data_IF_853138097098
#
_entry.id   IF_853138097098
#
_cell.length_a   1.000
_cell.length_b   1.000
_cell.length_c   1.000
_cell.angle_alpha   90.00
_cell.angle_beta   90.00
_cell.angle_gamma   90.00
#
_symmetry.space_group_name_H-M   'P 1'
#
loop_
_entity.id
_entity.type
_entity.pdbx_description
1 polymer ?
#
# COMPACT_ATOMS: atom_id res chain seq x y z
N UNK A 1 -8.73 -42.21 6.15
CA UNK A 1 -7.81 -41.45 7.13
C UNK A 1 -6.90 -40.70 6.40
N UNK A 2 -7.61 -39.35 6.13
CA UNK A 2 -6.76 -38.09 5.38
C UNK A 2 -7.39 -36.97 5.93
N UNK A 3 -5.63 -36.68 7.14
CA UNK A 3 -5.03 -35.99 7.56
C UNK A 3 -5.96 -34.84 7.80
N UNK A 4 -6.13 -34.43 9.07
CA UNK A 4 -5.98 -32.93 9.82
C UNK A 4 -5.32 -31.69 9.19
N UNK A 5 -5.87 -31.07 8.42
CA UNK A 5 -4.97 -29.75 7.70
C UNK A 5 -5.89 -28.78 8.18
N UNK A 6 -7.49 -28.79 8.52
CA UNK A 6 -8.34 -27.79 8.96
C UNK A 6 -8.48 -27.00 10.07
N UNK A 7 -7.85 -27.68 10.94
CA UNK A 7 -8.11 -27.07 12.94
C UNK A 7 -6.59 -26.37 13.39
N UNK A 8 -6.19 -25.63 12.38
CA UNK A 8 -5.88 -24.22 12.88
C UNK A 8 -6.19 -23.28 11.86
N UNK A 9 -7.63 -23.20 12.33
CA UNK A 9 -7.78 -21.78 11.60
C UNK A 9 -7.38 -20.76 12.87
N UNK A 10 -6.04 -20.45 12.67
CA UNK A 10 -5.60 -18.92 12.57
C UNK A 10 -6.72 -18.44 14.16
N UNK A 11 -6.93 -17.93 15.58
CA UNK A 11 -7.61 -17.16 16.15
C UNK A 11 -8.07 -16.01 15.67
N UNK A 12 -7.27 -15.39 15.17
CA UNK A 12 -7.49 -14.32 14.32
C UNK A 12 -8.84 -14.21 13.15
N UNK A 13 -9.03 -15.37 12.55
CA UNK A 13 -10.08 -15.72 11.89
C UNK A 13 -11.47 -15.61 12.35
N UNK A 14 -11.61 -15.93 13.26
CA UNK A 14 -12.92 -16.58 14.25
C UNK A 14 -13.07 -14.76 14.61
N UNK A 15 -12.58 -13.79 15.54
CA UNK A 15 -12.82 -12.35 15.38
C UNK A 15 -13.30 -11.64 14.22
N UNK A 16 -12.33 -12.14 13.21
CA UNK A 16 -12.53 -11.29 11.44
C UNK A 16 -13.52 -11.88 10.97
N UNK A 17 -14.15 -12.84 11.27
CA UNK A 17 -15.79 -13.60 11.00
C UNK A 17 -16.55 -12.59 11.74
N UNK A 18 -16.52 -12.51 13.01
CA UNK A 18 -17.63 -12.04 13.86
C UNK A 18 -17.38 -10.19 13.31
N UNK A 19 -16.27 -9.78 13.11
CA UNK A 19 -16.28 -8.79 12.28
C UNK A 19 -17.41 -8.28 11.21
N UNK A 20 -17.25 -9.31 10.07
CA UNK A 20 -17.41 -9.33 8.93
C UNK A 20 -19.01 -9.54 8.74
N UNK A 21 -19.24 -10.16 9.73
CA UNK A 21 -20.93 -10.72 10.14
C UNK A 21 -21.38 -9.69 10.28
N UNK A 22 -20.83 -9.10 11.13
CA UNK A 22 -21.72 -7.72 12.03
C UNK A 22 -21.70 -6.85 11.34
N UNK A 23 -20.55 -6.37 10.00
CA UNK A 23 -20.67 -5.60 9.38
C UNK A 23 -21.87 -5.57 8.65
N UNK A 24 -21.61 -6.66 7.91
CA UNK A 24 -22.89 -7.06 6.76
C UNK A 24 -24.54 -6.86 7.73
N UNK A 25 -24.53 -7.43 8.57
CA UNK A 25 -25.83 -7.78 9.55
C UNK A 25 -26.11 -6.14 10.06
N UNK A 26 -25.32 -5.00 10.18
CA UNK A 26 -25.81 -4.01 10.68
C UNK A 26 -25.36 -3.97 12.15
N UNK A 27 -24.80 -5.14 12.72
CA UNK A 27 -25.02 -4.89 14.15
C UNK A 27 -23.87 -4.37 14.04
N UNK A 28 -23.98 -2.66 14.85
CA UNK A 28 -23.10 -2.23 15.65
C UNK A 28 -22.32 -2.64 17.17
N UNK A 29 -23.26 -3.64 17.89
CA UNK A 29 -22.63 -4.36 19.02
C UNK A 29 -21.77 -5.25 18.74
N UNK A 30 -22.12 -5.98 18.26
CA UNK A 30 -21.22 -7.23 17.63
C UNK A 30 -19.69 -6.61 16.75
N UNK A 31 -19.62 -5.62 16.08
CA UNK A 31 -18.97 -4.94 15.66
C UNK A 31 -18.09 -4.47 16.69
N UNK A 32 -18.60 -3.63 17.23
CA UNK A 32 -18.20 -2.61 18.75
C UNK A 32 -17.53 -3.85 20.04
N UNK A 33 -17.92 -4.98 19.64
CA UNK A 33 -16.90 -5.85 20.97
C UNK A 33 -15.50 -6.49 20.41
N UNK A 34 -15.26 -6.11 19.07
CA UNK A 34 -13.93 -6.53 18.57
C UNK A 34 -12.74 -6.05 18.35
N UNK A 35 -13.54 -4.83 18.66
CA UNK A 35 -12.73 -3.22 18.14
C UNK A 35 -11.82 -2.78 19.53
N UNK A 36 -10.18 -2.42 18.88
CA UNK A 36 -9.68 -2.00 19.94
C UNK A 36 -9.64 -0.74 20.59
N UNK A 37 -9.41 -0.45 21.64
CA UNK A 37 -9.78 0.99 22.50
C UNK A 37 -9.14 1.92 20.92
N UNK A 38 -7.81 2.08 20.56
CA UNK A 38 -7.12 2.55 19.36
C UNK A 38 -7.40 2.31 18.42
N UNK A 39 -8.69 1.70 17.98
CA UNK A 39 -9.43 1.61 16.63
C UNK A 39 -9.63 2.91 15.46
N UNK A 40 -8.82 2.81 14.38
CA UNK A 40 -9.49 3.71 13.15
C UNK A 40 -10.35 2.96 12.58
N UNK A 41 -11.34 3.43 11.69
CA UNK A 41 -12.02 3.57 10.48
C UNK A 41 -11.47 4.24 9.49
N UNK A 42 -10.51 4.09 8.51
CA UNK A 42 -10.44 4.64 6.69
C UNK A 42 -11.49 4.46 6.30
N UNK A 43 -12.22 4.90 5.28
CA UNK A 43 -13.43 4.87 4.19
C UNK A 43 -12.42 5.18 3.01
N UNK A 44 -13.07 4.54 2.41
CA UNK A 44 -12.53 5.00 0.44
C UNK A 44 -11.95 5.96 0.08
N UNK A 45 -12.87 7.41 0.75
CA UNK A 45 -12.99 8.85 0.52
C UNK A 45 -12.03 9.41 1.57
N UNK A 46 -11.17 8.38 2.01
CA UNK A 46 -9.93 8.98 3.32
C UNK A 46 -10.58 9.25 4.22
N UNK A 47 -12.31 9.32 4.86
CA UNK A 47 -12.57 9.77 6.66
C UNK A 47 -12.31 8.75 7.34
N UNK A 48 -11.62 9.52 8.39
CA UNK A 48 -11.64 8.10 9.35
C UNK A 48 -12.23 8.45 10.47
N UNK A 49 -12.63 7.46 11.00
CA UNK A 49 -13.65 7.33 12.42
C UNK A 49 -13.14 6.72 13.11
N UNK A 50 -13.05 7.29 14.72
CA UNK A 50 -12.39 5.96 15.74
C UNK A 50 -13.88 4.95 16.29
N UNK A 51 -13.28 4.54 17.16
CA UNK A 51 -14.44 3.49 17.59
C UNK A 51 -15.62 4.05 18.50
N UNK A 52 -16.04 4.99 18.81
CA UNK A 52 -16.96 5.56 19.72
C UNK A 52 -17.94 5.80 18.62
N UNK A 53 -17.40 6.80 17.26
CA UNK A 53 -17.95 6.88 15.80
C UNK A 53 -18.71 5.88 15.55
N UNK A 54 -17.94 4.90 14.85
CA UNK A 54 -18.58 2.97 14.52
C UNK A 54 -19.76 3.06 15.49
N UNK A 55 -19.67 2.99 17.04
CA UNK A 55 -20.84 2.53 17.72
C UNK A 55 -21.58 3.03 17.99
N UNK A 56 -21.54 4.38 16.99
CA UNK A 56 -22.83 5.49 17.33
C UNK A 56 -23.96 5.32 16.06
N UNK A 57 -22.61 5.14 14.54
CA UNK A 57 -23.21 5.15 13.58
C UNK A 57 -22.18 3.76 12.82
N UNK A 58 -22.33 2.75 12.38
CA UNK A 58 -21.53 1.82 11.91
C UNK A 58 -21.82 2.48 10.34
N UNK A 59 -20.47 2.67 9.77
CA UNK A 59 -20.19 2.41 8.35
C UNK A 59 -20.66 1.28 7.52
N UNK A 60 -21.46 1.73 6.39
CA UNK A 60 -21.22 0.56 5.37
C UNK A 60 -19.74 0.15 5.32
N UNK A 61 -19.32 -0.94 4.77
CA UNK A 61 -17.97 -1.43 4.21
C UNK A 61 -18.30 -1.41 2.86
N UNK A 62 -17.07 -1.02 1.68
CA UNK A 62 -16.81 -0.57 0.68
C UNK A 62 -16.84 -1.88 -0.36
N UNK A 63 -16.82 -3.21 0.43
CA UNK A 63 -16.88 -4.53 -0.02
C UNK A 63 -17.90 -4.93 1.00
N UNK A 64 -19.35 -4.95 0.59
CA UNK A 64 -20.06 -5.15 1.16
C UNK A 64 -20.85 -6.83 1.02
N UNK A 65 -20.13 -7.62 0.47
CA UNK A 65 -20.04 -9.25 0.35
C UNK A 65 -18.74 -9.94 0.06
N UNK A 66 -18.00 -10.62 1.16
CA UNK A 66 -16.56 -10.96 0.89
C UNK A 66 -16.61 -12.25 -0.02
N UNK A 67 -18.21 -12.83 -0.11
CA UNK A 67 -18.21 -14.16 -0.55
C UNK A 67 -17.17 -14.54 -1.81
N UNK A 68 -17.11 -13.45 -2.72
CA UNK A 68 -16.18 -13.58 -3.60
C UNK A 68 -14.84 -13.13 -3.73
N UNK A 69 -14.64 -12.23 -2.40
CA UNK A 69 -13.13 -11.30 -2.31
C UNK A 69 -12.13 -12.58 -2.35
N UNK A 70 -10.67 -12.06 -3.10
CA UNK A 70 -9.62 -12.96 -2.17
C UNK A 70 -9.11 -11.93 -1.29
N UNK A 71 -9.23 -13.27 0.13
CA UNK A 71 -8.68 -12.78 1.20
C UNK A 71 -7.80 -13.69 1.32
N UNK A 72 -6.82 -12.77 1.80
CA UNK A 72 -5.41 -13.25 2.29
C UNK A 72 -4.93 -12.76 3.76
N UNK A 73 -4.58 -13.70 4.70
CA UNK A 73 -4.31 -13.45 6.08
C UNK A 73 -2.43 -14.26 5.97
N UNK A 74 -2.17 -13.29 7.32
CA UNK A 74 -1.11 -12.93 7.75
C UNK A 74 -0.70 -12.78 9.26
N UNK A 75 -0.02 -13.82 10.40
CA UNK A 75 0.74 -13.43 11.27
C UNK A 75 1.61 -13.45 11.63
N UNK A 76 1.81 -11.92 12.55
CA UNK A 76 3.23 -11.57 13.03
C UNK A 76 3.19 -11.97 14.73
N UNK A 77 2.93 -13.12 15.39
CA UNK A 77 2.57 -13.07 16.38
C UNK A 77 1.86 -12.57 17.02
N UNK A 78 1.67 -11.03 18.05
CA UNK A 78 0.70 -10.37 18.39
C UNK A 78 0.10 -9.77 17.42
N UNK A 79 0.38 -9.60 16.15
CA UNK A 79 -0.42 -8.60 15.36
C UNK A 79 -0.81 -9.83 14.43
N UNK A 80 -1.70 -9.46 13.20
CA UNK A 80 -1.92 -10.08 12.23
C UNK A 80 -2.73 -9.50 11.27
N UNK A 81 -2.71 -9.44 10.01
CA UNK A 81 -3.25 -8.56 8.85
C UNK A 81 -4.19 -9.84 7.80
N UNK A 82 -5.29 -9.09 7.83
CA UNK A 82 -6.25 -9.84 7.04
C UNK A 82 -6.30 -8.65 5.74
N UNK A 83 -6.24 -9.43 4.24
CA UNK A 83 -6.70 -8.81 3.02
C UNK A 83 -7.91 -9.04 2.47
N UNK A 84 -8.75 -8.53 2.24
CA UNK A 84 -10.10 -8.11 1.12
C UNK A 84 -9.73 -7.58 -0.36
N UNK A 85 -10.27 -8.26 -1.33
CA UNK A 85 -9.89 -7.95 -2.47
C UNK A 85 -11.01 -8.19 -3.07
N UNK A 86 -11.80 -7.08 -3.65
CA UNK A 86 -12.75 -7.40 -4.93
C UNK A 86 -13.22 -6.15 -5.55
N UNK A 87 -12.12 -6.62 -6.73
CA UNK A 87 -12.13 -5.83 -8.18
C UNK A 87 -10.99 -4.50 -7.62
N UNK A 88 -11.41 -3.29 -7.58
CA UNK A 88 -11.14 -2.47 -7.50
C UNK A 88 -10.96 -1.88 -6.07
N UNK A 89 -11.80 -2.34 -5.55
CA UNK A 89 -12.22 -2.26 -4.08
C UNK A 89 -10.78 -3.35 -3.16
N UNK A 90 -10.13 -2.28 -2.48
CA UNK A 90 -9.19 -3.38 -1.24
C UNK A 90 -9.23 -2.81 0.10
N UNK A 91 -9.74 -3.81 1.24
CA UNK A 91 -9.72 -3.10 2.78
C UNK A 91 -8.56 -4.48 3.35
N UNK A 92 -8.15 -3.75 4.25
CA UNK A 92 -6.91 -3.98 4.99
C UNK A 92 -7.31 -3.63 6.62
N UNK A 93 -7.14 -5.22 7.41
CA UNK A 93 -8.01 -5.39 8.38
C UNK A 93 -6.55 -5.80 9.44
N UNK A 94 -5.67 -4.63 10.57
CA UNK A 94 -4.78 -5.09 11.42
C UNK A 94 -5.58 -5.54 12.74
N UNK A 95 -5.30 -6.27 12.94
CA UNK A 95 -5.10 -7.01 14.44
C UNK A 95 -4.45 -7.05 15.72
N UNK A 96 -4.44 -6.86 16.29
CA UNK A 96 -3.54 -6.64 17.99
C UNK A 96 -4.15 -7.74 18.91
N UNK A 97 -2.73 -9.04 19.14
CA UNK A 97 -3.63 -9.75 20.60
C UNK A 97 -3.34 -8.99 21.69
N UNK A 98 -4.82 -8.83 22.26
CA UNK A 98 -4.88 -7.76 23.60
C UNK A 98 -4.63 -9.06 24.57
N UNK A 99 -5.03 -8.51 26.27
CA UNK A 99 -5.37 -10.25 27.14
C UNK A 99 -6.89 -10.52 26.44
N UNK A 100 -7.78 -9.79 26.77
CA UNK A 100 -9.07 -9.62 26.16
C UNK A 100 -9.67 -10.60 25.13
N UNK A 101 -8.35 -10.92 24.20
CA UNK A 101 -8.39 -11.89 22.80
C UNK A 101 -7.93 -10.75 21.98
N UNK A 102 -8.19 -11.02 20.35
CA UNK A 102 -7.97 -10.61 19.04
C UNK A 102 -8.96 -8.91 18.87
N UNK A 103 -8.18 -8.32 18.65
CA UNK A 103 -8.77 -6.92 18.37
C UNK A 103 -8.58 -5.86 17.45
N UNK A 104 -9.19 -5.20 16.81
CA UNK A 104 -9.17 -4.96 15.25
C UNK A 104 -8.96 -3.65 15.94
N UNK A 105 -7.28 -3.17 15.47
CA UNK A 105 -7.00 -1.82 15.30
C UNK A 105 -6.58 -0.90 14.03
N UNK A 106 -6.66 -1.48 13.00
CA UNK A 106 -7.33 -0.38 12.03
C UNK A 106 -7.89 -1.14 10.68
N UNK A 107 -8.96 -0.87 10.32
CA UNK A 107 -9.49 -1.19 9.24
C UNK A 107 -9.00 0.33 7.86
N UNK A 108 -9.03 -0.04 6.86
CA UNK A 108 -9.00 0.89 5.89
C UNK A 108 -9.10 0.41 4.48
N UNK A 109 -9.85 1.06 3.84
CA UNK A 109 -10.10 0.49 2.35
C UNK A 109 -9.51 1.61 2.13
N UNK A 110 -9.08 1.03 0.52
CA UNK A 110 -8.69 1.17 -0.82
C UNK A 110 -9.19 1.56 -1.89
N UNK A 111 -9.93 2.37 -2.50
CA UNK A 111 -10.34 2.52 -3.85
C UNK A 111 -9.31 2.65 -5.46
N UNK A 112 -8.50 1.48 -5.63
CA UNK A 112 -7.45 1.82 -6.98
C UNK A 112 -8.27 2.54 -8.56
N UNK A 113 -7.91 3.23 -8.44
CA UNK A 113 -7.99 3.85 -10.25
C UNK A 113 -8.65 3.54 -11.33
N UNK A 114 -8.96 3.99 -11.53
CA UNK A 114 -9.36 3.05 -13.30
C UNK A 114 -8.00 3.54 -14.46
N UNK A 115 -7.40 2.60 -14.62
CA UNK A 115 -6.40 2.43 -15.55
C UNK A 115 -6.00 3.71 -16.85
N UNK A 116 -7.70 3.82 -16.93
CA UNK A 116 -8.32 4.74 -18.64
C UNK A 116 -8.68 6.36 -18.15
N UNK A 117 -8.08 6.65 -16.38
CA UNK A 117 -8.05 8.15 -16.29
C UNK A 117 -6.92 8.50 -17.09
N UNK A 118 -7.04 9.72 -17.47
CA UNK A 118 -6.14 9.89 -18.25
C UNK A 118 -5.21 10.68 -17.32
N UNK A 119 -4.13 9.92 -17.59
CA UNK A 119 -3.20 11.05 -16.54
C UNK A 119 -3.00 12.92 -16.53
N UNK A 120 -3.83 13.39 -15.29
CA UNK A 120 -3.47 14.46 -15.57
C UNK A 120 -2.69 14.85 -16.53
N UNK A 121 -2.47 15.72 -17.37
CA UNK A 121 -1.38 16.28 -18.47
C UNK A 121 -0.31 16.48 -17.21
N UNK A 122 1.00 15.83 -17.34
CA UNK A 122 1.79 15.51 -16.45
C UNK A 122 2.46 17.42 -16.75
N UNK A 123 2.52 18.30 -15.62
CA UNK A 123 3.45 19.14 -16.39
C UNK A 123 4.24 18.93 -17.31
N UNK A 124 4.78 19.76 -18.09
CA UNK A 124 5.74 19.54 -18.93
C UNK A 124 7.17 19.25 -18.55
N UNK A 125 7.49 18.13 -18.71
CA UNK A 125 8.65 18.06 -18.40
C UNK A 125 9.81 18.47 -18.42
N UNK A 126 10.43 19.30 -16.28
CA UNK A 126 11.11 20.02 -16.48
C UNK A 126 12.23 19.30 -16.68
N UNK A 127 12.98 20.27 -17.76
CA UNK A 127 14.58 19.43 -18.63
C UNK A 127 14.94 19.68 -17.31
N UNK A 128 14.76 20.13 -15.91
CA UNK A 128 15.78 19.72 -14.82
C UNK A 128 15.25 19.18 -14.04
N UNK A 129 15.45 17.97 -13.91
CA UNK A 129 14.98 17.11 -12.82
C UNK A 129 16.01 17.23 -11.30
N UNK A 130 15.52 18.51 -10.43
CA UNK A 130 15.89 19.01 -9.73
C UNK A 130 15.75 17.92 -8.30
N UNK A 131 16.95 17.61 -7.36
CA UNK A 131 15.98 16.64 -6.58
C UNK A 131 15.56 17.68 -5.49
N UNK A 132 14.47 16.95 -4.67
CA UNK A 132 14.18 18.65 -3.74
C UNK A 132 14.72 18.06 -2.41
N UNK A 133 15.46 16.99 -2.32
CA UNK A 133 16.14 16.34 -1.07
C UNK A 133 17.15 17.53 -0.47
N UNK A 134 17.93 18.49 -1.78
CA UNK A 134 18.71 19.69 -1.53
C UNK A 134 18.12 20.58 -0.93
N UNK A 135 16.79 20.77 -1.17
CA UNK A 135 16.16 21.87 -0.11
C UNK A 135 15.63 21.80 1.05
N UNK A 136 15.57 19.89 1.98
CA UNK A 136 15.04 20.14 2.85
C UNK A 136 15.95 20.42 4.01
N UNK A 137 15.57 21.36 4.65
CA UNK A 137 16.63 22.22 5.94
C UNK A 137 16.45 20.92 6.86
N UNK A 138 16.77 19.67 6.79
CA UNK A 138 17.12 18.80 8.22
C UNK A 138 18.29 18.53 8.45
N UNK A 139 19.08 18.68 9.02
CA UNK A 139 20.33 18.39 10.27
C UNK A 139 20.42 17.51 11.13
N UNK A 140 21.19 16.56 10.68
CA UNK A 140 21.71 15.36 11.53
C UNK A 140 22.36 15.34 12.90
N UNK A 141 21.59 15.06 13.97
CA UNK A 141 22.05 15.37 14.95
C UNK A 141 22.90 13.72 15.45
N UNK A 142 23.03 13.22 14.73
CA UNK A 142 23.57 11.50 15.11
C UNK A 142 24.19 10.91 13.83
N UNK A 143 25.36 10.13 13.99
CA UNK A 143 25.86 9.49 13.10
C UNK A 143 24.84 8.22 12.34
N UNK A 144 23.74 7.90 13.15
CA UNK A 144 22.91 6.92 12.36
C UNK A 144 22.16 7.96 11.29
N UNK A 145 21.82 9.15 11.84
CA UNK A 145 20.72 9.90 10.97
C UNK A 145 21.46 10.87 10.11
N UNK A 146 23.17 11.05 9.59
CA UNK A 146 23.66 11.36 8.75
C UNK A 146 23.60 10.18 8.03
N UNK A 147 24.25 9.15 8.36
CA UNK A 147 23.67 8.26 7.35
C UNK A 147 22.19 7.64 6.70
N UNK A 148 21.20 8.09 7.10
CA UNK A 148 20.02 7.64 6.58
C UNK A 148 19.95 8.89 5.12
N UNK A 149 20.64 10.37 5.96
CA UNK A 149 19.94 11.22 4.92
C UNK A 149 21.20 10.94 3.77
N UNK A 150 22.49 10.28 3.80
CA UNK A 150 23.74 10.43 2.92
C UNK A 150 23.07 9.49 1.73
N UNK A 151 22.39 7.87 2.39
CA UNK A 151 21.67 6.87 1.85
C UNK A 151 20.29 7.23 1.27
N UNK A 152 19.43 8.11 1.89
CA UNK A 152 18.01 8.93 1.26
C UNK A 152 19.01 9.50 -0.35
N UNK A 153 20.13 10.35 -0.06
CA UNK A 153 20.54 11.00 -1.04
C UNK A 153 20.99 10.70 -2.39
N UNK A 154 21.73 9.32 -1.58
CA UNK A 154 22.01 8.30 -2.97
C UNK A 154 20.97 7.61 -3.85
N UNK A 155 20.12 7.23 -3.05
CA UNK A 155 19.01 6.64 -3.80
C UNK A 155 18.16 7.02 -4.70
N UNK A 156 17.76 8.52 -4.14
CA UNK A 156 17.32 9.61 -4.97
C UNK A 156 18.00 9.71 -6.45
N UNK A 157 19.22 9.73 -6.26
CA UNK A 157 19.90 10.26 -7.16
C UNK A 157 19.94 9.21 -8.37
N UNK A 158 19.36 7.73 -7.80
CA UNK A 158 19.04 6.42 -8.68
C UNK A 158 18.40 7.17 -9.66
N UNK A 159 17.39 7.46 -8.85
CA UNK A 159 15.88 7.74 -9.51
C UNK A 159 15.80 8.88 -10.70
N UNK A 160 16.52 9.81 -10.07
CA UNK A 160 16.21 11.17 -11.09
C UNK A 160 17.73 10.70 -12.16
N UNK A 161 18.59 9.45 -12.49
CA UNK A 161 19.32 9.21 -13.41
C UNK A 161 18.72 8.22 -14.20
N UNK A 162 16.93 8.19 -14.07
CA UNK A 162 16.34 6.82 -14.50
C UNK A 162 15.17 7.38 -15.35
N UNK A 163 14.83 8.76 -14.70
CA UNK A 163 14.14 9.51 -15.81
C UNK A 163 14.80 10.29 -16.58
N UNK A 164 15.96 10.44 -16.70
CA UNK A 164 16.71 10.75 -17.93
C UNK A 164 17.38 9.54 -19.20
N UNK A 165 17.12 8.95 -18.86
CA UNK A 165 17.32 7.66 -19.58
C UNK A 165 15.42 6.89 -20.54
N UNK A 166 14.50 6.89 -19.59
CA UNK A 166 13.15 7.07 -20.29
C UNK A 166 13.25 8.29 -21.49
N UNK A 167 13.48 9.13 -21.00
CA UNK A 167 13.80 9.88 -22.63
C UNK A 167 13.96 9.82 -23.20
N UNK A 168 15.53 9.23 -23.51
CA UNK A 168 16.45 8.36 -24.89
C UNK A 168 15.47 7.15 -25.54
N UNK A 169 14.65 6.95 -24.39
CA UNK A 169 13.60 5.58 -25.49
C UNK A 169 12.89 6.15 -26.11
N UNK A 170 11.90 6.92 -25.84
CA UNK A 170 10.30 7.58 -25.98
C UNK A 170 11.14 8.56 -27.12
N UNK A 171 11.71 8.74 -27.00
CA UNK A 171 12.36 9.97 -28.52
C UNK A 171 13.02 9.03 -29.66
N UNK A 172 12.39 7.74 -30.47
CA UNK A 172 12.61 7.22 -31.40
C UNK A 172 13.18 8.20 -32.32
N UNK A 173 14.95 8.31 -32.71
CA UNK A 173 15.39 8.59 -33.52
C UNK A 173 16.24 7.96 -34.06
N UNK A 174 16.67 7.37 -35.54
CA UNK A 174 17.34 6.32 -36.25
C UNK A 174 18.31 6.73 -36.10
N UNK A 175 18.84 5.60 -36.15
CA UNK A 175 20.26 4.55 -36.09
C UNK A 175 21.47 5.51 -36.47
N UNK A 176 23.29 5.62 -36.17
CA UNK A 176 23.65 5.07 -37.24
C UNK A 176 25.06 4.49 -36.50
N UNK A 177 25.22 3.55 -37.81
CA UNK A 177 26.06 2.47 -37.56
C UNK A 177 27.43 2.45 -37.37
N UNK A 178 28.66 2.10 -36.99
CA UNK A 178 29.72 2.09 -36.65
C UNK A 178 30.15 2.70 -38.59
N UNK A 179 31.10 3.26 -39.12
CA UNK A 179 31.58 3.94 -39.97
C UNK A 179 32.60 2.99 -40.24
N UNK A 180 32.74 2.18 -41.58
CA UNK A 180 34.18 0.99 -41.71
C UNK A 180 35.18 1.81 -42.32
N UNK A 181 35.78 1.99 -41.44
CA UNK A 181 36.99 2.60 -41.78
C UNK A 181 38.22 1.87 -43.01
N UNK A 182 37.74 1.77 -44.14
CA UNK A 182 38.74 0.97 -45.17
C UNK A 182 39.61 2.68 -45.76
N UNK A 183 40.72 2.41 -45.18
CA UNK A 183 41.98 2.94 -46.19
C UNK A 183 43.07 2.27 -46.21
N UNK A 184 43.51 1.48 -47.09
CA UNK A 184 44.76 1.38 -47.73
C UNK A 184 44.91 1.28 -49.15
N UNK A 185 45.32 1.75 -49.78
CA UNK A 185 45.90 1.68 -51.35
C UNK A 185 47.42 1.50 -51.25
N UNK A 186 47.39 1.39 -52.33
CA UNK A 186 49.18 1.07 -52.79
C UNK A 186 49.12 0.21 -54.01
N UNK A 187 49.39 0.78 -55.09
CA UNK A 187 50.20 1.00 -56.20
C UNK A 187 50.52 0.01 -57.47
#
# INVERSE_FOLDING_TARGET
>A
MLTLFFALAAAVASADQTFVRGTVAGDATAVAAVLDQDFTWTDVNGRTLDAARVKQALPQPAIANEANAQIASYEYGSVAVVQANAGKLHTLRVWVKRPAGWRLLVYQEVKSLDASAPASAAPPAQSVCENPCGAVPYAPKTAVERGQADEAAVSETVRVRRCGRDDVAASGRQRSAPADHARLGEA
#
